data_IF_449144731918
#
_entry.id   IF_449144731918
#
_cell.length_a   1.000
_cell.length_b   1.000
_cell.length_c   1.000
_cell.angle_alpha   90.00
_cell.angle_beta   90.00
_cell.angle_gamma   90.00
#
_symmetry.space_group_name_H-M   'P 1'
#
loop_
_entity.id
_entity.type
_entity.pdbx_description
1 polymer ?
#
# COMPACT_ATOMS: atom_id res chain seq x y z
N UNK A 1 -11.19 -3.00 29.85
CA UNK A 1 -11.21 -1.31 30.87
C UNK A 1 -11.78 -1.01 28.92
N UNK A 2 -12.36 -0.51 28.62
CA UNK A 2 -12.48 0.02 27.35
C UNK A 2 -11.64 1.79 27.59
N UNK A 3 -10.31 1.88 26.65
CA UNK A 3 -9.87 3.11 26.92
C UNK A 3 -10.97 3.93 26.21
N UNK A 4 -10.83 5.22 26.54
CA UNK A 4 -11.63 6.05 26.34
C UNK A 4 -11.08 6.99 25.26
N UNK A 5 -11.36 6.26 23.99
CA UNK A 5 -10.26 6.80 22.50
C UNK A 5 -11.39 8.61 22.17
N UNK A 6 -10.49 9.19 22.61
CA UNK A 6 -11.18 10.40 21.37
C UNK A 6 -10.62 10.86 20.41
N UNK A 7 -11.30 10.66 18.85
CA UNK A 7 -10.37 10.13 17.64
C UNK A 7 -10.06 11.71 17.41
N UNK A 8 -10.83 12.86 17.95
CA UNK A 8 -10.21 14.55 17.57
C UNK A 8 -9.51 14.58 18.50
N UNK A 9 -8.54 13.86 19.25
CA UNK A 9 -7.29 14.28 19.74
C UNK A 9 -6.07 13.38 19.95
N UNK A 10 -6.07 12.78 19.28
CA UNK A 10 -5.43 11.47 19.04
C UNK A 10 -3.80 12.31 19.27
N UNK A 11 -2.73 11.83 19.82
CA UNK A 11 -1.35 12.37 19.35
C UNK A 11 -0.79 11.30 18.71
N UNK A 12 -0.52 10.16 18.54
CA UNK A 12 0.32 9.69 17.84
C UNK A 12 -0.65 8.50 16.98
N UNK A 13 -0.28 8.21 15.61
CA UNK A 13 -0.63 7.38 14.93
C UNK A 13 0.22 6.10 14.45
N UNK A 14 0.54 5.32 14.95
CA UNK A 14 2.02 4.48 15.25
C UNK A 14 1.36 3.06 14.23
N UNK A 15 2.74 2.95 12.86
CA UNK A 15 2.70 2.21 11.91
C UNK A 15 3.77 0.69 13.20
N UNK A 16 3.02 0.24 13.64
CA UNK A 16 3.22 -0.91 14.77
C UNK A 16 4.43 -2.10 13.72
N UNK A 17 4.12 -3.09 13.65
CA UNK A 17 4.29 -4.11 12.62
C UNK A 17 3.87 -4.43 11.40
N UNK A 18 4.37 -5.15 10.57
CA UNK A 18 3.87 -6.00 10.03
C UNK A 18 4.83 -7.81 9.67
N UNK A 19 3.65 -8.24 9.42
CA UNK A 19 4.40 -9.67 9.88
C UNK A 19 3.44 -11.18 9.31
N UNK A 20 4.31 -11.77 8.82
CA UNK A 20 3.70 -13.08 7.84
C UNK A 20 3.94 -14.37 8.17
N UNK A 21 2.84 -14.93 8.30
CA UNK A 21 3.03 -16.34 9.18
C UNK A 21 1.65 -17.15 8.39
N UNK A 22 1.93 -18.08 7.72
CA UNK A 22 1.29 -19.23 7.36
C UNK A 22 0.00 -18.94 6.86
N UNK A 23 0.89 -18.01 5.24
CA UNK A 23 -0.01 -17.61 4.05
C UNK A 23 -1.16 -16.81 4.87
N UNK A 24 -0.96 -15.48 5.61
CA UNK A 24 -1.38 -15.02 6.23
C UNK A 24 -0.80 -13.49 6.69
N UNK A 25 -0.74 -12.33 5.74
CA UNK A 25 -0.36 -10.94 6.60
C UNK A 25 -1.06 -10.21 7.55
N UNK A 26 -0.40 -9.81 8.69
CA UNK A 26 -1.20 -9.40 9.34
C UNK A 26 -0.26 -8.30 10.20
N UNK A 27 -0.93 -6.66 10.20
CA UNK A 27 -0.56 -5.35 9.70
C UNK A 27 -1.46 -5.01 10.87
N UNK A 28 -0.14 -4.80 12.26
CA UNK A 28 -0.75 -3.99 12.83
C UNK A 28 -0.13 -2.19 13.12
N UNK A 29 -1.54 -1.58 13.64
CA UNK A 29 -1.17 -0.22 13.64
C UNK A 29 -1.84 -0.05 15.60
N UNK A 30 -1.55 1.31 16.23
CA UNK A 30 -1.96 1.97 16.89
C UNK A 30 -2.13 3.21 16.55
N UNK A 31 -3.49 3.95 17.22
CA UNK A 31 -3.87 5.22 17.75
C UNK A 31 -4.08 5.54 19.12
N UNK A 32 -2.69 6.29 19.59
CA UNK A 32 -2.60 6.23 21.11
C UNK A 32 -2.14 5.18 21.65
N UNK A 33 -3.24 4.47 22.90
CA UNK A 33 -3.00 3.24 23.43
C UNK A 33 -4.25 2.26 22.44
N UNK A 34 -4.64 2.69 21.88
CA UNK A 34 -5.61 1.76 20.77
C UNK A 34 -5.09 1.04 19.69
N UNK A 35 -4.56 -0.21 19.55
CA UNK A 35 -4.15 -1.41 18.92
C UNK A 35 -5.18 -1.44 17.56
N UNK A 36 -5.49 -1.88 16.37
CA UNK A 36 -5.79 -1.95 15.27
C UNK A 36 -4.45 -3.03 14.62
N UNK A 37 -5.75 -4.28 14.47
CA UNK A 37 -5.09 -5.28 13.45
C UNK A 37 -5.85 -5.40 12.20
N UNK A 38 -5.35 -5.21 11.12
CA UNK A 38 -5.80 -5.66 9.86
C UNK A 38 -5.08 -7.46 9.41
N UNK A 39 -5.75 -8.12 8.83
CA UNK A 39 -5.30 -9.53 8.29
C UNK A 39 -5.75 -9.50 6.69
N UNK A 40 -4.64 -10.30 6.05
CA UNK A 40 -4.99 -10.75 4.77
C UNK A 40 -4.52 -11.85 4.04
N UNK A 41 -5.64 -12.82 4.16
CA UNK A 41 -5.20 -14.29 3.50
C UNK A 41 -5.04 -14.44 2.15
N UNK A 42 -4.27 -14.93 2.17
CA UNK A 42 -3.55 -15.69 0.72
C UNK A 42 -4.04 -17.20 0.65
N UNK A 43 -4.77 -17.37 0.27
CA UNK A 43 -5.28 -19.25 -0.15
C UNK A 43 -4.21 -20.06 -0.96
N UNK A 44 -3.92 -21.26 0.20
CA UNK A 44 -2.64 -22.06 -0.47
C UNK A 44 -1.52 -21.17 -0.74
N UNK A 45 -0.75 -20.13 -0.61
CA UNK A 45 0.30 -19.62 -0.22
C UNK A 45 1.58 -20.55 -0.08
N UNK A 46 2.34 -20.54 -1.07
CA UNK A 46 3.31 -21.54 -1.60
C UNK A 46 4.65 -21.12 -0.25
N UNK A 47 5.52 -22.02 0.03
CA UNK A 47 6.51 -21.38 0.82
C UNK A 47 7.32 -20.34 0.03
N UNK A 48 7.67 -19.06 0.59
CA UNK A 48 8.43 -18.51 0.12
C UNK A 48 9.95 -18.69 -0.33
N UNK A 49 10.65 -18.71 -1.39
CA UNK A 49 11.55 -19.08 -1.68
C UNK A 49 12.82 -17.92 -1.26
N UNK A 50 13.96 -18.24 -0.56
CA UNK A 50 14.58 -17.23 -0.40
C UNK A 50 15.48 -16.13 -0.95
N UNK A 51 15.23 -16.49 -2.75
CA UNK A 51 15.81 -15.54 -3.07
C UNK A 51 14.52 -14.60 -3.56
N UNK A 52 13.18 -14.71 -3.34
CA UNK A 52 12.37 -13.51 -3.10
C UNK A 52 11.66 -13.22 -1.81
N UNK A 53 12.86 -13.45 -0.40
CA UNK A 53 12.51 -12.94 0.70
C UNK A 53 12.54 -11.20 0.53
N UNK A 54 13.92 -11.00 0.63
CA UNK A 54 14.01 -9.28 0.16
C UNK A 54 13.07 -8.86 -0.61
N UNK A 55 12.60 -8.52 -1.33
CA UNK A 55 11.26 -8.10 -1.75
C UNK A 55 10.30 -8.44 -1.43
N UNK A 56 9.69 -9.62 -0.63
CA UNK A 56 8.55 -9.46 -0.30
C UNK A 56 8.74 -8.81 0.93
N UNK A 57 9.20 -8.89 1.76
CA UNK A 57 9.52 -7.86 3.05
C UNK A 57 9.59 -6.10 2.92
N UNK A 58 9.85 -6.19 1.84
CA UNK A 58 10.10 -4.68 1.37
C UNK A 58 8.84 -3.98 1.17
N UNK A 59 7.85 -5.26 0.07
CA UNK A 59 6.55 -5.66 -0.56
C UNK A 59 5.11 -5.49 1.10
N UNK A 60 5.89 -5.93 2.04
CA UNK A 60 5.00 -6.19 2.90
C UNK A 60 5.21 -4.94 4.04
N UNK A 61 6.03 -4.44 4.09
CA UNK A 61 6.34 -3.25 4.65
C UNK A 61 5.64 -1.54 3.62
N UNK A 62 6.05 -1.82 2.71
CA UNK A 62 4.99 -1.05 1.41
C UNK A 62 3.57 -1.18 1.61
N UNK A 63 3.06 -2.94 1.91
CA UNK A 63 1.64 -2.75 2.16
C UNK A 63 1.10 -2.36 3.29
N UNK A 64 2.16 -2.62 4.38
CA UNK A 64 1.56 -2.02 5.74
C UNK A 64 1.41 -0.48 5.60
N UNK A 65 2.16 0.32 5.38
CA UNK A 65 2.40 1.79 5.02
C UNK A 65 0.76 1.84 4.15
N UNK A 66 0.73 1.82 2.82
CA UNK A 66 -0.62 1.77 2.12
C UNK A 66 -1.63 1.77 2.87
N UNK A 67 -2.20 -0.05 3.49
CA UNK A 67 -3.20 -0.19 3.76
C UNK A 67 -3.25 1.25 5.06
N UNK A 68 -2.56 1.56 5.55
CA UNK A 68 -2.74 2.25 7.09
C UNK A 68 -3.41 3.48 6.72
N UNK A 69 -3.42 3.81 5.46
CA UNK A 69 -4.53 4.86 5.08
C UNK A 69 -5.65 4.91 5.37
N UNK A 70 -6.40 3.59 5.51
CA UNK A 70 -7.76 3.26 6.23
C UNK A 70 -7.59 3.35 7.65
N UNK A 71 -6.60 3.69 8.24
CA UNK A 71 -6.80 4.32 10.05
C UNK A 71 -6.83 5.29 10.07
N UNK A 72 -5.51 5.60 9.34
CA UNK A 72 -4.64 7.39 9.84
C UNK A 72 -5.79 8.76 9.54
N UNK A 73 -6.87 8.10 8.10
CA UNK A 73 -7.65 8.90 8.08
C UNK A 73 -8.93 8.67 9.14
N UNK A 74 -9.26 8.26 10.16
CA UNK A 74 -10.14 8.57 11.00
C UNK A 74 -9.86 9.43 12.57
N UNK A 75 -7.93 9.98 12.31
CA UNK A 75 -7.71 10.45 13.21
C UNK A 75 -6.86 11.51 12.62
N UNK A 76 -6.62 11.84 11.64
CA UNK A 76 -6.07 12.76 10.18
C UNK A 76 -6.36 14.23 10.76
N UNK A 77 -7.71 14.79 11.06
CA UNK A 77 -7.98 16.51 11.32
C UNK A 77 -7.02 16.23 13.07
N UNK A 78 -6.89 15.69 13.65
CA UNK A 78 -6.32 15.79 14.88
C UNK A 78 -4.64 16.06 14.63
N UNK A 79 -4.04 15.89 13.25
CA UNK A 79 -3.23 16.15 13.11
C UNK A 79 -2.04 15.26 14.08
N UNK A 80 -2.13 13.84 14.15
CA UNK A 80 -1.30 13.15 15.18
C UNK A 80 0.01 12.96 14.28
N UNK A 81 1.24 12.88 15.41
CA UNK A 81 2.65 12.60 14.77
C UNK A 81 2.70 11.31 14.34
N UNK A 82 3.45 11.27 13.44
CA UNK A 82 3.49 9.49 12.90
C UNK A 82 4.77 8.85 12.84
N UNK A 83 4.68 7.72 13.88
CA UNK A 83 6.01 7.00 14.13
C UNK A 83 5.77 4.96 13.41
N UNK A 84 6.78 5.24 12.90
CA UNK A 84 7.40 3.69 12.31
C UNK A 84 8.21 2.85 13.42
N UNK A 85 7.69 2.10 13.96
CA UNK A 85 8.45 1.42 15.28
C UNK A 85 9.10 0.21 14.67
N UNK A 86 8.48 -0.46 13.28
CA UNK A 86 10.00 -1.49 12.93
C UNK A 86 10.36 -0.79 11.63
N UNK A 87 10.89 -0.29 10.78
CA UNK A 87 10.85 0.30 9.72
C UNK A 87 10.60 1.32 9.24
N UNK A 88 11.25 2.65 8.68
CA UNK A 88 10.77 3.58 8.37
C UNK A 88 10.96 3.91 6.58
N UNK A 89 10.08 4.14 5.85
CA UNK A 89 10.13 3.64 4.44
C UNK A 89 11.73 4.67 4.01
N UNK A 90 12.33 3.76 3.18
CA UNK A 90 13.31 4.90 2.68
C UNK A 90 12.96 6.09 1.59
N UNK A 91 14.13 6.91 0.65
CA UNK A 91 13.68 7.86 0.32
C UNK A 91 12.77 7.83 -0.71
N UNK A 92 12.50 6.90 -1.83
CA UNK A 92 11.83 6.34 -2.96
C UNK A 92 10.91 6.09 -2.48
N UNK A 93 10.33 5.19 -1.41
CA UNK A 93 9.05 4.29 -0.87
C UNK A 93 8.48 6.09 -0.29
N UNK A 94 9.65 6.88 0.49
CA UNK A 94 8.70 7.69 1.53
C UNK A 94 8.03 8.36 0.25
N UNK A 95 8.35 8.82 -0.81
CA UNK A 95 8.18 9.67 -1.74
C UNK A 95 6.68 8.82 -2.78
N UNK A 96 6.58 7.49 -2.73
CA UNK A 96 5.41 6.85 -3.16
C UNK A 96 4.31 7.04 -2.02
N UNK A 97 4.73 7.16 -0.52
CA UNK A 97 3.48 6.78 0.48
C UNK A 97 3.04 8.28 0.58
N UNK A 98 3.99 9.12 0.79
CA UNK A 98 3.65 10.37 0.92
C UNK A 98 2.54 11.14 -0.12
N UNK A 99 2.96 10.56 -1.61
CA UNK A 99 1.50 11.09 -2.80
C UNK A 99 0.53 10.02 -2.33
N UNK A 100 0.41 8.93 -1.62
CA UNK A 100 -0.60 7.95 -1.80
C UNK A 100 -1.44 8.85 -0.84
N UNK A 101 -0.89 9.25 0.52
CA UNK A 101 -1.69 9.96 1.75
C UNK A 101 -1.96 11.29 0.73
N UNK A 102 -1.10 11.97 0.25
CA UNK A 102 -1.63 13.19 0.01
C UNK A 102 -2.86 13.46 -0.90
N UNK A 103 -2.80 12.22 -1.82
CA UNK A 103 -3.45 12.70 -3.48
C UNK A 103 -4.45 11.52 -3.33
N UNK A 104 -4.46 10.55 -2.56
CA UNK A 104 -5.20 9.50 -2.45
C UNK A 104 -6.40 9.65 -1.70
N UNK A 105 -5.87 10.50 -0.18
CA UNK A 105 -6.71 10.83 0.64
C UNK A 105 -7.42 12.36 0.60
N UNK A 106 -7.21 12.56 -0.70
CA UNK A 106 -7.72 14.35 -1.09
C UNK A 106 -8.96 14.70 -1.57
N UNK A 107 -9.87 13.64 -1.97
CA UNK A 107 -11.21 13.51 -1.50
C UNK A 107 -11.77 13.57 -0.20
N UNK A 108 -11.26 12.32 0.47
CA UNK A 108 -11.76 12.68 2.11
C UNK A 108 -11.22 13.65 2.66
N UNK A 109 -10.32 14.24 2.74
CA UNK A 109 -9.70 15.81 3.50
C UNK A 109 -11.06 17.08 2.53
N UNK A 110 -10.74 17.21 1.41
CA UNK A 110 -11.74 17.94 0.53
C UNK A 110 -13.17 17.80 1.92
N UNK A 111 -13.92 16.63 1.51
CA UNK A 111 -15.10 16.34 1.90
C UNK A 111 -15.16 16.99 3.72
N UNK A 112 -13.85 16.74 4.38
CA UNK A 112 -14.07 17.31 5.55
C UNK A 112 -13.19 18.36 6.01
N UNK A 113 -13.33 19.11 5.31
CA UNK A 113 -12.39 20.12 5.65
C UNK A 113 -11.24 20.27 6.36
N UNK A 114 -10.54 19.40 5.77
CA UNK A 114 -9.01 19.23 5.69
C UNK A 114 -8.04 19.65 5.20
N UNK A 115 -6.99 20.11 6.01
CA UNK A 115 -5.85 20.31 4.45
C UNK A 115 -4.64 19.73 5.69
N UNK A 116 -4.58 18.53 4.63
CA UNK A 116 -3.55 17.42 5.01
C UNK A 116 -2.30 18.14 4.48
N UNK A 117 -1.73 18.76 4.10
CA UNK A 117 -0.44 19.65 3.51
C UNK A 117 0.01 20.32 5.14
N UNK A 118 -1.09 21.26 5.62
CA UNK A 118 -0.77 21.24 7.36
C UNK A 118 -0.89 20.26 8.50
N UNK A 119 -1.15 19.09 8.20
CA UNK A 119 -1.81 18.16 9.01
C UNK A 119 -0.35 16.47 8.90
N UNK A 120 -0.02 16.47 8.08
CA UNK A 120 0.43 15.66 7.23
C UNK A 120 2.14 15.73 7.46
N UNK A 121 2.67 14.99 8.66
CA UNK A 121 4.11 15.42 8.94
C UNK A 121 4.78 14.10 8.82
N UNK A 122 5.92 13.66 8.34
CA UNK A 122 6.54 12.30 8.26
C UNK A 122 7.61 12.58 9.14
N UNK A 123 7.78 11.70 10.03
CA UNK A 123 8.86 11.57 11.31
C UNK A 123 10.34 12.10 9.93
N UNK A 124 11.07 12.98 10.53
CA UNK A 124 12.42 12.53 9.97
C UNK A 124 13.18 11.40 10.13
N UNK A 125 13.69 10.96 8.40
CA UNK A 125 14.17 10.01 8.49
C UNK A 125 15.50 9.45 9.12
N UNK A 126 15.33 9.16 10.59
CA UNK A 126 16.52 8.60 11.30
C UNK A 126 17.34 7.95 10.53
N UNK A 127 18.37 8.49 9.98
CA UNK A 127 19.31 7.83 9.01
C UNK A 127 20.13 6.84 9.93
N UNK A 128 19.66 5.91 9.80
CA UNK A 128 19.87 4.14 11.47
C UNK A 128 21.26 3.85 10.86
N UNK A 129 22.15 4.59 11.76
CA UNK A 129 23.20 4.15 11.87
C UNK A 129 23.30 2.55 12.50
N UNK A 130 23.83 1.38 12.19
CA UNK A 130 23.97 0.38 12.50
C UNK A 130 24.93 0.40 13.80
N UNK A 131 24.13 0.35 14.51
CA UNK A 131 25.37 0.07 15.60
C UNK A 131 25.34 -1.17 16.22
N UNK A 132 26.93 -1.85 15.16
CA UNK A 132 27.82 -2.39 15.23
C UNK A 132 28.32 -2.38 16.34
N UNK A 133 28.65 -3.23 17.67
CA UNK A 133 29.33 -3.03 18.88
C UNK A 133 30.70 -4.02 18.38
N UNK A 134 31.70 -3.76 18.53
CA UNK A 134 32.76 -4.62 18.63
C UNK A 134 33.71 -4.36 17.46
N UNK A 135 34.70 -3.90 17.58
CA UNK A 135 36.38 -3.86 16.49
C UNK A 135 37.54 -2.52 16.64
N UNK A 136 37.91 -2.71 17.88
CA UNK A 136 39.15 -1.27 18.03
C UNK A 136 39.97 -1.60 16.79
N UNK A 137 40.47 -0.25 15.88
CA UNK A 137 42.07 -0.15 15.10
C UNK A 137 42.01 0.94 14.93
N UNK A 138 42.93 1.66 15.13
CA UNK A 138 43.30 3.01 14.83
C UNK A 138 44.19 3.04 13.44
N UNK A 139 43.88 3.58 12.31
CA UNK A 139 45.45 4.77 11.92
C UNK A 139 44.43 5.80 10.95
N UNK A 140 44.86 6.99 10.73
CA UNK A 140 44.68 8.05 9.89
C UNK A 140 45.36 7.71 8.34
N UNK A 141 44.57 8.14 7.38
CA UNK A 141 45.23 9.10 6.66
C UNK A 141 43.82 9.86 5.56
N UNK A 142 44.68 10.91 5.40
CA UNK A 142 43.87 11.80 4.06
C UNK A 142 44.03 11.79 2.72
N UNK A 143 42.51 11.40 1.94
CA UNK A 143 42.71 12.38 0.82
C UNK A 143 41.22 12.33 0.04
N UNK A 144 41.01 13.88 -0.50
CA UNK A 144 40.05 14.41 -1.11
C UNK A 144 39.86 13.62 -2.53
N UNK A 145 38.70 12.80 -3.11
CA UNK A 145 38.35 12.95 -4.22
C UNK A 145 36.59 12.28 -3.85
N UNK A 146 35.96 13.58 -4.33
CA UNK A 146 34.46 13.58 -4.74
C UNK A 146 34.83 12.19 -5.87
N UNK A 147 34.27 11.05 -5.18
CA UNK A 147 33.73 10.50 -5.91
C UNK A 147 32.02 10.67 -7.15
N UNK A 148 31.94 10.47 -8.47
CA UNK A 148 30.11 10.67 -8.57
C UNK A 148 29.78 10.03 -7.87
N UNK A 149 28.56 10.57 -7.39
CA UNK A 149 27.53 10.38 -6.62
C UNK A 149 26.88 8.84 -7.67
N UNK A 150 27.20 7.75 -7.47
CA UNK A 150 26.93 6.92 -8.58
C UNK A 150 25.26 6.41 -8.79
N UNK A 151 24.77 6.61 -9.55
CA UNK A 151 23.28 6.47 -9.91
C UNK A 151 22.65 4.96 -9.08
N UNK A 152 21.61 5.33 -8.64
CA UNK A 152 20.57 3.98 -8.25
C UNK A 152 20.65 2.92 -9.08
N UNK A 153 21.25 2.12 -8.40
CA UNK A 153 21.51 0.36 -8.85
C UNK A 153 20.17 -0.06 -9.51
N UNK A 154 19.80 -0.07 -10.06
CA UNK A 154 18.30 -0.89 -10.79
C UNK A 154 18.28 -2.36 -9.86
N UNK A 155 16.82 -2.29 -9.44
CA UNK A 155 16.58 -3.93 -8.66
C UNK A 155 16.97 -4.69 -9.54
N UNK A 156 17.90 -6.29 -9.13
CA UNK A 156 17.73 -6.97 -10.30
C UNK A 156 16.84 -7.98 -10.59
N UNK A 157 16.21 -8.38 -11.30
CA UNK A 157 14.99 -8.88 -11.92
C UNK A 157 14.94 -10.00 -11.45
N UNK A 158 13.37 -10.94 -10.51
CA UNK A 158 13.74 -12.19 -9.51
C UNK A 158 13.31 -13.29 -10.30
N UNK A 159 13.50 -13.02 -11.87
CA UNK A 159 13.23 -14.24 -13.30
C UNK A 159 11.73 -14.91 -12.78
N UNK A 160 11.26 -13.95 -12.49
CA UNK A 160 9.57 -14.52 -12.11
C UNK A 160 8.87 -15.65 -13.63
N UNK A 161 8.32 -16.29 -13.31
CA UNK A 161 7.58 -16.98 -14.46
C UNK A 161 7.03 -16.02 -15.56
N UNK A 162 6.65 -16.33 -16.85
CA UNK A 162 5.90 -15.03 -17.20
C UNK A 162 4.63 -15.48 -17.07
N UNK A 163 3.83 -14.81 -17.05
CA UNK A 163 2.25 -14.90 -16.34
C UNK A 163 1.79 -13.47 -15.83
N UNK A 164 0.54 -13.03 -16.03
CA UNK A 164 -0.59 -12.31 -15.62
C UNK A 164 -1.23 -12.50 -14.72
N UNK A 165 -1.30 -11.49 -13.00
CA UNK A 165 -2.47 -11.77 -12.50
C UNK A 165 -3.45 -10.18 -12.92
N UNK A 166 -4.27 -11.19 -13.21
CA UNK A 166 -5.52 -9.91 -13.26
C UNK A 166 -6.51 -9.80 -12.71
N UNK A 167 -6.61 -8.67 -11.83
CA UNK A 167 -7.43 -8.09 -11.07
C UNK A 167 -9.14 -7.98 -11.20
N UNK A 168 -10.00 -8.65 -11.14
CA UNK A 168 -11.06 -8.64 -11.15
C UNK A 168 -11.65 -7.33 -10.44
N UNK A 169 -12.39 -6.40 -11.11
CA UNK A 169 -13.37 -5.18 -9.97
C UNK A 169 -14.57 -5.55 -10.10
N UNK A 170 -15.64 -4.72 -9.42
CA UNK A 170 -17.01 -4.68 -9.90
C UNK A 170 -17.52 -4.09 -10.95
N UNK A 171 -16.39 -3.56 -11.85
CA UNK A 171 -16.70 -2.71 -12.88
C UNK A 171 -16.70 -3.83 -13.81
N UNK A 172 -17.21 -3.32 -15.15
CA UNK A 172 -16.93 -3.61 -16.21
C UNK A 172 -15.32 -3.95 -17.39
N UNK A 173 -14.89 -3.10 -17.09
CA UNK A 173 -13.11 -2.92 -17.50
C UNK A 173 -12.19 -4.17 -17.19
N UNK A 174 -12.37 -4.62 -16.14
CA UNK A 174 -11.44 -6.39 -16.23
C UNK A 174 -12.07 -7.09 -16.65
N UNK A 175 -13.49 -6.98 -17.65
CA UNK A 175 -14.10 -8.32 -18.42
C UNK A 175 -13.25 -7.62 -19.41
N UNK A 176 -13.13 -6.78 -20.18
CA UNK A 176 -12.22 -5.92 -21.43
C UNK A 176 -10.89 -6.64 -21.22
N UNK A 177 -9.96 -6.17 -20.20
CA UNK A 177 -8.68 -7.00 -20.11
C UNK A 177 -9.11 -8.45 -20.07
N UNK A 178 -9.34 -9.17 -19.46
CA UNK A 178 -10.18 -10.73 -19.66
C UNK A 178 -9.77 -11.34 -20.99
N UNK A 179 -10.97 -10.64 -21.97
CA UNK A 179 -11.13 -10.63 -22.98
C UNK A 179 -10.06 -10.54 -24.04
N UNK A 180 -8.95 -9.45 -23.50
CA UNK A 180 -7.72 -9.44 -24.37
C UNK A 180 -6.78 -10.16 -24.32
N UNK A 181 -6.79 -10.58 -23.03
CA UNK A 181 -5.54 -11.84 -22.74
C UNK A 181 -6.09 -13.15 -22.85
N UNK A 182 -7.38 -13.36 -23.54
CA UNK A 182 -7.74 -14.56 -24.16
C UNK A 182 -7.63 -14.89 -25.56
N UNK A 183 -7.79 -13.69 -25.97
CA UNK A 183 -7.45 -13.77 -27.27
C UNK A 183 -5.89 -13.52 -27.68
N UNK A 184 -4.88 -13.44 -26.83
CA UNK A 184 -3.69 -13.73 -27.20
C UNK A 184 -3.00 -14.35 -26.83
N UNK A 185 -3.87 -15.68 -26.43
CA UNK A 185 -3.83 -16.52 -25.63
C UNK A 185 -2.46 -16.41 -23.80
N UNK A 186 -2.79 -15.03 -23.49
CA UNK A 186 -1.74 -14.96 -22.17
C UNK A 186 -1.73 -16.22 -21.64
N UNK A 187 -0.67 -16.17 -20.68
CA UNK A 187 -0.81 -17.03 -19.50
C UNK A 187 -1.42 -16.35 -18.38
N UNK A 188 -2.40 -16.72 -17.68
CA UNK A 188 -3.28 -15.94 -16.69
C UNK A 188 -3.99 -16.17 -15.53
N UNK A 189 -3.66 -15.49 -14.70
CA UNK A 189 -5.11 -16.11 -13.19
C UNK A 189 -6.08 -14.94 -13.39
N UNK A 190 -6.88 -15.23 -12.74
CA UNK A 190 -7.67 -13.91 -12.07
C UNK A 190 -7.74 -13.81 -10.49
N UNK A 191 -7.51 -12.27 -10.36
CA UNK A 191 -7.95 -12.58 -8.77
C UNK A 191 -8.98 -11.17 -7.88
N UNK A 192 -9.04 -11.27 -7.03
CA UNK A 192 -9.77 -10.20 -6.53
C UNK A 192 -9.32 -10.06 -4.82
N UNK A 193 -10.07 -9.09 -4.50
CA UNK A 193 -9.64 -8.87 -2.99
C UNK A 193 -10.95 -8.61 -2.10
N UNK A 194 -11.56 -9.48 -1.26
CA UNK A 194 -12.70 -8.94 -0.33
C UNK A 194 -13.53 -10.67 -0.35
N UNK A 195 -14.95 -10.36 -0.51
CA UNK A 195 -16.15 -11.55 -0.41
C UNK A 195 -16.88 -10.55 -1.44
N UNK A 196 -16.75 -9.86 -2.30
CA UNK A 196 -18.06 -10.03 -3.34
C UNK A 196 -18.02 -11.15 -4.23
N UNK A 197 -19.50 -12.04 -4.26
CA UNK A 197 -19.96 -12.70 -4.62
C UNK A 197 -20.20 -12.32 -6.24
N UNK A 198 -20.54 -11.19 -6.37
CA UNK A 198 -20.44 -10.68 -7.72
C UNK A 198 -19.03 -11.13 -8.68
N UNK A 199 -17.84 -10.51 -8.37
CA UNK A 199 -16.77 -11.02 -8.84
C UNK A 199 -17.05 -12.19 -8.84
N UNK A 200 -16.88 -12.95 -7.65
CA UNK A 200 -16.35 -14.47 -7.93
C UNK A 200 -17.30 -15.40 -8.98
N UNK A 201 -18.92 -14.86 -9.53
CA UNK A 201 -19.82 -15.35 -10.23
C UNK A 201 -18.73 -15.03 -11.65
N UNK A 202 -18.32 -13.70 -11.78
CA UNK A 202 -18.03 -13.34 -13.13
C UNK A 202 -16.70 -14.34 -13.24
N UNK A 203 -15.53 -14.54 -12.31
CA UNK A 203 -14.68 -15.32 -11.95
C UNK A 203 -14.79 -16.67 -12.67
N UNK A 204 -15.75 -16.90 -12.46
CA UNK A 204 -15.85 -18.44 -12.82
C UNK A 204 -16.67 -18.33 -13.61
N UNK A 205 -17.20 -17.92 -14.41
CA UNK A 205 -17.50 -17.69 -16.33
C UNK A 205 -16.40 -16.83 -17.24
N UNK A 206 -15.37 -17.31 -16.56
CA UNK A 206 -14.03 -16.74 -17.05
C UNK A 206 -12.99 -18.30 -17.02
N UNK A 207 -12.77 -19.41 -18.00
CA UNK A 207 -11.92 -20.36 -17.93
C UNK A 207 -10.72 -20.15 -17.66
N UNK A 208 -10.47 -19.79 -16.13
CA UNK A 208 -8.69 -19.32 -16.13
C UNK A 208 -8.71 -19.81 -14.56
N UNK A 209 -7.63 -20.21 -14.24
CA UNK A 209 -7.70 -20.22 -12.70
C UNK A 209 -7.69 -18.73 -11.92
N UNK A 210 -8.57 -19.05 -10.29
CA UNK A 210 -8.82 -17.94 -9.65
C UNK A 210 -7.42 -17.79 -8.12
N UNK A 211 -8.01 -16.79 -7.88
CA UNK A 211 -6.98 -16.56 -6.68
C UNK A 211 -7.67 -15.34 -5.82
N UNK A 212 -8.64 -15.88 -5.04
CA UNK A 212 -9.25 -14.94 -4.11
C UNK A 212 -8.92 -14.59 -2.68
N UNK A 213 -8.49 -13.23 -2.51
CA UNK A 213 -7.05 -12.95 -1.39
C UNK A 213 -8.51 -12.30 -0.40
N UNK A 214 -8.58 -12.14 0.85
CA UNK A 214 -9.47 -12.07 1.57
C UNK A 214 -9.02 -11.01 2.75
N UNK A 215 -8.89 -9.49 2.36
CA UNK A 215 -8.81 -8.43 3.76
C UNK A 215 -10.34 -8.57 4.55
N UNK A 216 -9.30 -8.60 5.60
CA UNK A 216 -10.18 -8.11 6.87
C UNK A 216 -9.66 -6.62 7.79
N UNK A 217 -10.34 -5.63 7.71
CA UNK A 217 -10.25 -4.53 8.46
C UNK A 217 -10.04 -4.88 9.81
N UNK A 218 -10.08 -4.08 11.06
CA UNK A 218 -9.82 -4.50 12.25
C UNK A 218 -11.42 -3.68 12.61
N UNK A 219 -11.87 -4.40 13.26
CA UNK A 219 -13.27 -4.41 13.68
C UNK A 219 -13.40 -2.87 14.75
N UNK A 220 -11.98 -2.47 15.27
CA UNK A 220 -12.55 -1.59 16.33
C UNK A 220 -12.37 -0.14 15.68
N UNK A 221 -11.97 -0.37 13.92
CA UNK A 221 -12.58 1.05 13.43
C UNK A 221 -14.56 1.31 13.25
N UNK A 222 -14.88 0.48 13.41
CA UNK A 222 -16.47 1.38 13.83
C UNK A 222 -16.70 1.38 14.55
N UNK A 223 -16.10 1.49 15.88
CA UNK A 223 -15.65 1.88 16.99
C UNK A 223 -15.67 3.12 16.94
N UNK A 224 -14.57 3.73 16.58
CA UNK A 224 -14.14 4.95 15.84
C UNK A 224 -15.25 5.73 15.41
N UNK A 225 -15.11 5.27 14.45
CA UNK A 225 -16.59 6.02 13.63
C UNK A 225 -17.78 6.23 14.59
N UNK A 226 -18.15 5.29 15.13
CA UNK A 226 -19.49 5.93 15.92
C UNK A 226 -18.93 6.89 17.54
N UNK A 227 -17.37 6.83 17.69
CA UNK A 227 -17.02 8.04 18.85
C UNK A 227 -16.37 9.35 17.82
N UNK A 228 -17.11 9.24 16.24
CA UNK A 228 -16.60 10.41 15.54
C UNK A 228 -15.52 10.98 14.85
N UNK A 229 -15.21 10.09 14.80
CA UNK A 229 -13.65 9.90 13.43
C UNK A 229 -14.14 10.11 12.43
N UNK A 230 -13.08 11.13 11.79
CA UNK A 230 -13.11 11.42 10.12
C UNK A 230 -13.42 10.37 9.52
N UNK A 231 -14.18 10.13 8.01
CA UNK A 231 -14.82 9.29 7.47
C UNK A 231 -14.49 9.73 5.90
N UNK A 232 -14.34 8.92 4.95
CA UNK A 232 -14.36 8.94 3.42
C UNK A 232 -13.80 8.14 2.67
N UNK A 233 -13.25 8.43 1.51
CA UNK A 233 -12.48 7.74 0.35
C UNK A 233 -11.60 7.21 1.14
N UNK A 234 -10.74 6.35 0.31
CA UNK A 234 -9.18 5.94 0.53
C UNK A 234 -9.00 5.25 -0.47
N UNK A 235 -7.84 5.33 -0.69
CA UNK A 235 -7.47 4.69 -2.20
C UNK A 235 -7.41 3.33 -2.52
N UNK A 236 -8.19 2.97 -2.36
CA UNK A 236 -8.73 0.70 -2.41
C UNK A 236 -7.49 0.40 -3.71
N UNK A 237 -7.63 1.13 -4.98
CA UNK A 237 -6.74 0.90 -6.17
C UNK A 237 -5.21 1.01 -5.61
N UNK A 238 -4.50 1.31 -5.19
CA UNK A 238 -3.00 1.45 -4.24
C UNK A 238 -3.21 0.24 -3.39
N UNK A 239 -3.76 -0.07 -2.34
CA UNK A 239 -3.85 -0.66 -0.78
C UNK A 239 -4.42 -1.79 -1.83
N UNK A 240 -5.18 -2.42 -2.90
CA UNK A 240 -5.14 -3.54 -3.54
C UNK A 240 -3.52 -3.76 -4.59
N UNK A 241 -3.45 -2.74 -5.26
CA UNK A 241 -1.92 -2.82 -5.95
C UNK A 241 -1.03 -3.21 -5.14
N UNK A 242 -0.68 -3.07 -3.89
CA UNK A 242 0.15 -3.39 -2.82
C UNK A 242 -0.33 -5.21 -2.16
N UNK A 243 -1.20 -4.88 -2.07
CA UNK A 243 -1.61 -6.86 -2.25
C UNK A 243 -1.31 -7.89 -2.83
N UNK A 244 -1.56 -6.85 -4.56
CA UNK A 244 -0.88 -8.05 -5.69
C UNK A 244 0.25 -8.13 -5.75
N UNK A 245 1.13 -7.43 -5.57
CA UNK A 245 2.75 -7.25 -5.25
C UNK A 245 2.79 -8.58 -4.51
N UNK A 246 2.58 -8.57 -3.25
CA UNK A 246 2.78 -10.22 -2.34
C UNK A 246 2.40 -11.26 -3.13
N UNK A 247 0.84 -10.94 -3.29
CA UNK A 247 0.54 -12.41 -4.55
C UNK A 247 1.28 -12.50 -5.08
N UNK A 248 1.80 -11.44 -6.33
CA UNK A 248 2.60 -11.86 -7.36
C UNK A 248 3.63 -12.56 -6.78
N UNK A 249 5.10 -12.03 -5.89
CA UNK A 249 5.99 -12.86 -5.28
C UNK A 249 5.60 -14.19 -4.72
N UNK A 250 4.86 -14.48 -4.03
CA UNK A 250 4.08 -15.99 -3.73
C UNK A 250 3.77 -16.69 -4.81
N UNK A 251 2.47 -16.48 -5.56
CA UNK A 251 2.08 -16.58 -6.58
C UNK A 251 3.34 -17.34 -7.67
N UNK A 252 4.46 -16.97 -7.36
CA UNK A 252 5.56 -16.89 -8.71
C UNK A 252 4.72 -15.26 -10.16
N UNK A 253 3.96 -14.33 -10.07
CA UNK A 253 3.50 -13.88 -11.98
C UNK A 253 4.38 -12.58 -11.74
N UNK A 254 4.93 -12.57 -13.46
CA UNK A 254 5.61 -11.35 -13.24
C UNK A 254 5.27 -10.31 -13.32
N UNK A 255 3.47 -10.10 -14.06
CA UNK A 255 3.01 -8.97 -14.22
C UNK A 255 1.92 -8.86 -13.66
N UNK A 256 1.56 -7.60 -13.46
CA UNK A 256 -0.13 -7.30 -12.73
C UNK A 256 -1.24 -6.74 -13.85
N UNK A 257 -1.80 -7.03 -14.24
CA UNK A 257 -3.12 -6.64 -15.49
C UNK A 257 -3.80 -5.80 -14.93
N UNK A 258 -3.43 -4.51 -14.28
CA UNK A 258 -4.80 -3.29 -14.13
C UNK A 258 -5.60 -3.13 -14.92
N UNK A 259 -7.19 -3.04 -15.26
CA UNK A 259 -7.83 -2.16 -15.94
C UNK A 259 -8.51 -0.93 -15.29
N UNK A 260 -7.26 -0.01 -15.82
CA UNK A 260 -8.27 1.25 -14.83
C UNK A 260 -8.55 1.88 -16.15
N UNK A 261 -9.91 2.84 -15.97
CA UNK A 261 -9.97 3.46 -17.15
C UNK A 261 -9.58 5.08 -16.71
N UNK A 262 -8.97 5.70 -18.59
CA UNK A 262 -8.74 7.10 -18.79
C UNK A 262 -9.41 8.11 -17.57
N UNK A 263 -10.60 8.15 -17.74
CA UNK A 263 -11.49 8.68 -17.21
C UNK A 263 -11.52 8.80 -15.69
N UNK A 264 -10.46 7.86 -15.30
CA UNK A 264 -10.41 7.96 -13.51
C UNK A 264 -9.52 8.91 -13.37
N UNK A 265 -8.73 8.97 -14.35
CA UNK A 265 -7.78 10.53 -14.04
C UNK A 265 -8.13 11.88 -13.74
N UNK A 266 -9.75 11.90 -14.34
CA UNK A 266 -10.22 13.05 -14.36
C UNK A 266 -10.25 13.91 -13.10
N UNK A 267 -10.15 15.03 -12.52
CA UNK A 267 -10.33 15.23 -11.24
C UNK A 267 -12.03 15.18 -10.85
N UNK A 268 -12.22 14.94 -10.25
CA UNK A 268 -13.80 14.93 -9.44
C UNK A 268 -14.56 16.04 -8.94
N UNK A 269 -13.48 16.65 -8.33
CA UNK A 269 -13.83 18.24 -7.22
C UNK A 269 -12.64 19.27 -8.00
N UNK A 270 -12.85 20.76 -7.82
CA UNK A 270 -12.08 21.45 -7.43
C UNK A 270 -11.93 22.24 -6.40
N UNK A 271 -10.94 22.80 -5.72
CA UNK A 271 -11.32 23.33 -4.25
C UNK A 271 -11.54 24.64 -4.70
N UNK A 272 -11.32 25.56 -3.57
CA UNK A 272 -11.98 26.92 -3.74
C UNK A 272 -10.64 28.27 -4.54
N UNK A 273 -9.98 27.40 -4.09
CA UNK A 273 -8.25 27.98 -4.42
C UNK A 273 -7.75 27.39 -5.95
N UNK A 274 -8.96 26.86 -6.89
CA UNK A 274 -9.06 25.84 -8.13
C UNK A 274 -7.64 24.79 -8.31
N UNK A 275 -7.34 23.93 -6.82
CA UNK A 275 -6.47 22.82 -6.89
C UNK A 275 -7.91 21.49 -7.28
N UNK A 276 -7.27 21.13 -8.20
CA UNK A 276 -8.17 19.73 -8.57
C UNK A 276 -8.23 18.37 -7.64
N UNK A 277 -9.45 18.15 -7.18
CA UNK A 277 -9.61 16.53 -6.22
C UNK A 277 -9.85 15.52 -7.19
N UNK A 278 -8.92 14.53 -7.70
CA UNK A 278 -9.58 13.44 -7.98
C UNK A 278 -10.04 12.05 -6.82
N UNK A 279 -11.15 12.10 -6.72
CA UNK A 279 -11.55 10.68 -6.30
C UNK A 279 -11.05 9.25 -6.42
N UNK A 280 -10.29 9.42 -7.53
CA UNK A 280 -9.71 7.81 -8.34
C UNK A 280 -8.39 8.32 -8.73
N UNK A 281 -7.32 9.10 -8.18
CA UNK A 281 -6.23 9.55 -8.50
C UNK A 281 -5.15 7.85 -8.08
N UNK A 282 -5.44 6.64 -7.25
CA UNK A 282 -4.75 5.68 -7.72
C UNK A 282 -5.01 4.99 -8.84
N UNK A 283 -6.03 5.22 -9.70
CA UNK A 283 -6.10 4.54 -10.65
C UNK A 283 -5.63 5.56 -11.68
N UNK A 284 -4.63 6.49 -11.84
CA UNK A 284 -4.65 7.19 -13.11
C UNK A 284 -3.07 6.79 -12.94
N UNK A 285 -2.30 7.58 -14.34
CA UNK A 285 -0.97 7.59 -14.53
C UNK A 285 -0.03 7.68 -13.54
N UNK A 286 -0.31 8.88 -12.87
CA UNK A 286 0.60 9.37 -11.76
C UNK A 286 0.90 8.29 -10.60
N UNK A 287 0.12 7.66 -10.53
CA UNK A 287 0.25 6.44 -9.53
C UNK A 287 0.89 5.19 -10.22
N UNK A 288 0.45 4.77 -11.33
CA UNK A 288 1.16 4.28 -11.64
C UNK A 288 2.34 4.08 -12.10
N UNK A 289 2.95 4.98 -12.57
CA UNK A 289 4.17 5.17 -13.00
C UNK A 289 5.02 4.93 -11.48
N UNK A 290 4.77 6.01 -10.53
CA UNK A 290 5.52 6.00 -9.31
C UNK A 290 5.20 4.45 -8.32
N UNK A 291 4.12 3.72 -8.56
CA UNK A 291 4.21 2.30 -7.93
C UNK A 291 4.69 1.33 -9.29
N UNK A 292 5.29 1.86 -10.61
CA UNK A 292 5.92 0.40 -11.03
C UNK A 292 7.22 1.13 -11.18
N UNK A 293 7.93 2.58 -10.46
CA UNK A 293 9.38 2.82 -10.33
C UNK A 293 9.73 2.22 -8.99
N UNK A 294 9.12 2.02 -8.29
CA UNK A 294 9.11 1.68 -7.27
C UNK A 294 9.55 -0.16 -6.87
N UNK A 295 7.98 -0.89 -7.91
CA UNK A 295 8.33 -1.95 -8.15
C UNK A 295 9.63 -3.27 -8.84
#
# INVERSE_FOLDING_TARGET
MSVAIDPRRVRQFRFVDARWQDGQATLRYAVDALELTETIDFPGAPTLSPARQAAFDRALAMLHWLAGTSYYKAVAGAGPSIVFEQRSPEADEQTLVDAVYRHGLAEFAHVNGLDLDSLLHWPDVAVGVPSLVAGQGTAESKDGGQSPIESSDAAEPLGLPRRALLPLGGGKDSLVSADLLLQRDDHFALTWVGSSELIAQCAARISRPSLNIRRRIAPELIELNRLGAWNGHVPVTAINSAILVLAALLYGFDEIVFSNEASAGVPTLIEADGRPVNHQWSKGPAFEQAFAAWI
#
